data_IF_137086522950
#
_entry.id   IF_137086522950
#
_cell.length_a   1.000
_cell.length_b   1.000
_cell.length_c   1.000
_cell.angle_alpha   90.00
_cell.angle_beta   90.00
_cell.angle_gamma   90.00
#
_symmetry.space_group_name_H-M   'P 1'
#
loop_
_entity.id
_entity.type
_entity.pdbx_description
1 polymer ?
#
# COMPACT_ATOMS: atom_id res chain seq x y z
N UNK A 1 12.05 6.68 -22.40
CA UNK A 1 13.20 7.76 -23.05
C UNK A 1 13.46 7.40 -24.78
N UNK A 2 13.30 8.47 -25.28
CA UNK A 2 13.76 8.30 -26.86
C UNK A 2 14.96 8.30 -27.19
N UNK A 3 16.12 7.95 -27.62
CA UNK A 3 17.62 7.91 -27.83
C UNK A 3 17.46 7.96 -29.54
N UNK A 4 18.18 8.78 -29.76
CA UNK A 4 18.94 8.81 -31.01
C UNK A 4 20.52 9.24 -31.23
N UNK A 5 20.73 8.12 -32.54
CA UNK A 5 22.44 7.86 -32.32
C UNK A 5 22.71 8.90 -33.62
N UNK A 6 23.91 9.27 -33.46
CA UNK A 6 24.75 10.36 -34.52
C UNK A 6 26.02 9.48 -34.54
N UNK A 7 26.38 9.48 -36.15
CA UNK A 7 27.53 8.37 -35.80
C UNK A 7 28.50 9.35 -36.93
N UNK A 8 29.45 9.19 -37.43
CA UNK A 8 30.49 8.72 -38.72
C UNK A 8 30.88 7.16 -39.11
N UNK A 9 30.38 6.55 -38.61
CA UNK A 9 30.52 5.01 -38.88
C UNK A 9 29.30 4.89 -39.18
N UNK A 10 28.96 4.53 -40.84
CA UNK A 10 27.32 4.50 -41.36
C UNK A 10 27.64 2.97 -41.84
N UNK A 11 28.39 2.05 -41.33
CA UNK A 11 27.74 0.62 -42.18
C UNK A 11 26.26 0.15 -41.81
N UNK A 12 25.95 -0.52 -42.55
CA UNK A 12 24.34 -1.40 -42.80
C UNK A 12 24.47 -2.03 -41.49
N UNK A 13 25.07 -2.57 -40.84
CA UNK A 13 25.17 -3.21 -39.86
C UNK A 13 25.32 -2.81 -38.84
N UNK A 14 25.61 -1.56 -38.17
CA UNK A 14 25.91 -0.68 -37.32
C UNK A 14 24.65 0.12 -37.24
N UNK A 15 23.69 0.29 -38.43
CA UNK A 15 22.81 1.00 -38.16
C UNK A 15 21.80 -0.04 -38.22
N UNK A 16 21.68 -1.52 -38.35
CA UNK A 16 20.95 -2.42 -37.65
C UNK A 16 20.69 -3.41 -36.49
N UNK A 17 22.05 -2.94 -35.48
CA UNK A 17 22.58 -3.46 -34.10
C UNK A 17 22.14 -2.33 -33.67
N UNK A 18 22.24 -1.11 -33.84
CA UNK A 18 21.65 -0.09 -33.44
C UNK A 18 20.02 0.02 -32.83
N UNK A 19 19.23 0.27 -33.95
CA UNK A 19 18.03 -0.22 -34.40
C UNK A 19 17.32 -1.64 -33.49
N UNK A 20 18.34 -2.94 -33.63
CA UNK A 20 17.32 -4.09 -33.21
C UNK A 20 18.16 -3.99 -31.85
N UNK A 21 18.95 -3.45 -31.22
CA UNK A 21 19.37 -3.81 -29.99
C UNK A 21 19.43 -2.84 -29.01
N UNK A 22 19.97 -1.16 -29.65
CA UNK A 22 20.02 -0.59 -29.06
C UNK A 22 18.40 0.33 -28.75
N UNK A 23 17.71 0.20 -29.40
CA UNK A 23 16.04 0.89 -29.40
C UNK A 23 15.99 1.85 -29.96
N UNK A 24 17.19 2.52 -31.02
CA UNK A 24 17.29 4.00 -31.07
C UNK A 24 15.73 4.28 -32.23
N UNK A 25 15.60 5.49 -31.67
CA UNK A 25 14.36 6.20 -32.55
C UNK A 25 14.54 6.43 -33.81
N UNK A 26 16.23 7.19 -33.90
CA UNK A 26 16.27 7.68 -35.09
C UNK A 26 18.08 7.51 -35.53
N UNK A 27 18.58 7.05 -36.68
CA UNK A 27 20.02 6.93 -37.02
C UNK A 27 20.46 8.37 -37.65
N UNK A 28 21.46 8.60 -37.44
CA UNK A 28 21.76 9.90 -38.33
C UNK A 28 23.18 9.65 -38.38
N UNK A 29 23.66 10.15 -40.12
CA UNK A 29 24.90 10.21 -40.07
C UNK A 29 25.81 11.90 -40.52
N UNK A 30 27.23 11.67 -39.88
CA UNK A 30 27.76 12.83 -40.14
C UNK A 30 28.62 12.84 -41.56
N UNK A 31 28.63 13.86 -41.95
CA UNK A 31 27.85 15.10 -41.10
C UNK A 31 26.51 15.14 -41.53
N UNK A 32 26.20 15.60 -40.87
CA UNK A 32 24.52 15.52 -40.74
C UNK A 32 24.21 17.03 -41.08
N UNK A 33 23.32 17.87 -41.85
CA UNK A 33 23.06 19.24 -41.82
C UNK A 33 21.98 19.35 -41.04
N UNK A 34 21.54 20.74 -40.45
CA UNK A 34 21.62 21.49 -39.20
C UNK A 34 20.01 21.16 -39.44
N UNK A 35 19.26 21.21 -40.93
CA UNK A 35 17.84 21.23 -40.76
C UNK A 35 17.09 19.94 -40.75
N UNK A 36 18.18 18.45 -40.93
CA UNK A 36 18.03 17.25 -40.60
C UNK A 36 17.64 16.92 -39.28
N UNK A 37 19.24 17.54 -38.49
CA UNK A 37 18.88 17.43 -36.86
C UNK A 37 18.02 18.37 -36.85
N UNK A 38 17.71 19.39 -36.78
CA UNK A 38 16.18 19.90 -36.46
C UNK A 38 14.97 19.43 -36.57
N UNK A 39 14.39 18.91 -37.60
CA UNK A 39 13.48 17.91 -38.04
C UNK A 39 13.77 16.53 -36.85
N UNK A 40 14.49 16.15 -36.84
CA UNK A 40 14.82 14.83 -36.12
C UNK A 40 14.48 15.11 -34.65
N UNK A 41 15.25 16.19 -34.23
CA UNK A 41 14.96 16.21 -32.50
C UNK A 41 13.69 16.76 -32.26
N UNK A 42 12.75 17.64 -33.42
CA UNK A 42 11.56 17.94 -33.38
C UNK A 42 10.53 16.66 -33.20
N UNK A 43 11.11 15.63 -34.05
CA UNK A 43 9.80 14.44 -34.10
C UNK A 43 11.11 13.27 -32.81
N UNK A 44 11.78 13.75 -32.33
CA UNK A 44 12.29 13.32 -31.44
C UNK A 44 11.13 13.30 -29.64
N UNK A 45 11.35 14.40 -29.55
CA UNK A 45 10.60 15.58 -28.72
C UNK A 45 9.31 15.12 -28.67
N UNK A 46 8.72 15.46 -29.31
CA UNK A 46 6.96 14.96 -29.72
C UNK A 46 6.88 13.08 -29.85
N UNK A 47 7.63 12.36 -29.72
CA UNK A 47 7.35 10.64 -29.66
C UNK A 47 8.20 11.19 -28.01
N UNK A 48 8.91 11.33 -27.47
CA UNK A 48 9.19 11.49 -26.17
C UNK A 48 7.77 11.86 -25.19
N UNK A 49 7.17 13.16 -25.64
CA UNK A 49 5.88 13.68 -25.02
C UNK A 49 4.87 12.44 -25.26
N UNK A 50 4.49 12.20 -26.53
CA UNK A 50 3.69 10.77 -26.67
C UNK A 50 3.94 9.64 -25.93
N UNK A 51 5.26 9.16 -25.41
CA UNK A 51 4.97 7.73 -24.31
C UNK A 51 5.39 8.32 -23.06
N UNK A 52 5.60 9.74 -23.24
CA UNK A 52 5.55 9.72 -21.51
C UNK A 52 4.10 10.68 -21.08
N UNK A 53 3.15 10.98 -21.65
CA UNK A 53 1.85 10.99 -22.12
C UNK A 53 1.03 9.81 -21.81
N UNK A 54 1.23 8.96 -22.36
CA UNK A 54 0.40 8.06 -22.21
C UNK A 54 1.29 6.91 -20.98
N UNK A 55 2.30 7.24 -20.87
CA UNK A 55 2.39 6.22 -19.20
C UNK A 55 2.41 7.37 -18.14
N UNK A 56 2.01 8.50 -17.87
CA UNK A 56 1.54 9.06 -17.57
C UNK A 56 -0.06 9.35 -17.22
N UNK A 57 -0.85 9.09 -18.17
CA UNK A 57 -2.42 8.92 -18.12
C UNK A 57 -2.42 7.71 -17.62
N UNK A 58 -1.74 6.81 -18.17
CA UNK A 58 -2.31 5.32 -17.93
C UNK A 58 -1.76 5.35 -16.33
N UNK A 59 -0.62 6.35 -15.67
CA UNK A 59 -0.44 5.69 -13.89
C UNK A 59 -1.87 6.15 -13.39
N UNK A 60 -2.04 7.67 -13.87
CA UNK A 60 -3.03 8.73 -13.52
C UNK A 60 -4.49 7.49 -13.39
N UNK A 61 -5.07 6.94 -14.30
CA UNK A 61 -6.15 6.21 -14.67
C UNK A 61 -6.04 5.26 -13.47
N UNK A 62 -5.16 4.29 -13.03
CA UNK A 62 -5.06 3.31 -12.79
C UNK A 62 -5.29 3.53 -11.23
N UNK A 63 -4.35 4.67 -10.86
CA UNK A 63 -4.58 5.50 -9.39
C UNK A 63 -6.17 5.94 -8.85
N UNK A 64 -6.46 6.28 -10.14
CA UNK A 64 -8.12 7.17 -10.13
C UNK A 64 -8.70 5.50 -9.99
N UNK A 65 -8.45 4.78 -10.22
CA UNK A 65 -9.51 3.42 -10.68
C UNK A 65 -9.22 2.85 -9.04
N UNK A 66 -7.89 2.68 -8.73
CA UNK A 66 -7.59 2.44 -6.75
C UNK A 66 -8.48 2.97 -6.01
N UNK A 67 -8.53 4.39 -6.44
CA UNK A 67 -9.23 5.18 -5.55
C UNK A 67 -10.22 5.27 -5.29
N UNK A 68 -11.25 4.94 -6.38
CA UNK A 68 -12.75 4.65 -6.60
C UNK A 68 -13.14 2.80 -5.55
N UNK A 69 -12.15 2.23 -6.03
CA UNK A 69 -12.43 0.60 -5.64
C UNK A 69 -12.34 1.30 -4.11
N UNK A 70 -11.42 1.87 -3.61
CA UNK A 70 -11.38 2.09 -2.22
C UNK A 70 -12.12 2.70 -1.76
N UNK A 71 -12.89 3.98 -2.18
CA UNK A 71 -13.99 4.44 -1.49
C UNK A 71 -15.28 4.07 -1.84
N UNK A 72 -15.61 3.16 -2.75
CA UNK A 72 -16.79 2.15 -2.57
C UNK A 72 -16.63 0.89 -1.71
N UNK A 73 -15.40 0.68 -0.97
CA UNK A 73 -15.36 -0.25 -0.15
C UNK A 73 -15.36 0.57 1.13
N UNK A 74 -15.08 2.06 1.58
CA UNK A 74 -15.77 2.66 2.38
C UNK A 74 -17.02 2.46 3.04
N UNK A 75 -17.57 2.87 1.67
CA UNK A 75 -18.79 2.93 1.62
C UNK A 75 -20.11 1.50 1.99
N UNK A 76 -19.67 0.64 1.36
CA UNK A 76 -20.24 -0.66 1.59
C UNK A 76 -19.45 -1.17 2.84
N UNK A 77 -18.72 -1.53 2.96
CA UNK A 77 -18.23 -2.25 4.50
C UNK A 77 -16.97 -1.05 4.80
N UNK A 78 -17.60 -0.45 6.08
CA UNK A 78 -16.59 0.59 6.39
C UNK A 78 -15.30 -0.07 7.59
N UNK A 79 -15.85 -1.32 7.98
CA UNK A 79 -15.05 -2.22 8.91
C UNK A 79 -13.74 -2.93 8.08
N UNK A 80 -14.12 -3.15 6.93
CA UNK A 80 -13.22 -3.90 5.80
C UNK A 80 -12.40 -2.62 5.92
N UNK A 81 -12.36 -1.90 5.23
CA UNK A 81 -11.98 -0.27 4.86
C UNK A 81 -10.94 0.28 6.11
N UNK A 82 -11.97 0.16 7.49
CA UNK A 82 -10.65 0.69 8.55
C UNK A 82 -9.44 -0.36 8.72
N UNK A 83 -9.58 -1.36 8.06
CA UNK A 83 -8.31 -2.75 8.38
C UNK A 83 -7.29 -2.29 7.38
N UNK A 84 -7.99 -2.52 6.01
CA UNK A 84 -7.51 -1.83 4.72
C UNK A 84 -5.86 -0.72 5.09
N UNK A 85 -7.08 0.19 5.63
CA UNK A 85 -6.54 2.16 6.06
C UNK A 85 -5.42 1.39 7.28
N UNK A 86 -5.49 0.78 7.80
CA UNK A 86 -4.05 0.63 9.65
C UNK A 86 -3.46 -0.16 8.86
N UNK A 87 -3.89 -1.10 8.20
CA UNK A 87 -2.62 -2.28 7.06
C UNK A 87 -1.83 -1.21 6.35
N UNK A 88 -2.16 -0.63 5.47
CA UNK A 88 -1.82 -0.31 4.36
C UNK A 88 -0.87 1.09 5.15
N UNK A 89 -0.82 1.43 6.38
CA UNK A 89 0.08 2.36 6.99
C UNK A 89 1.35 1.42 7.75
N UNK A 90 0.95 0.54 7.70
CA UNK A 90 1.96 -0.54 8.66
C UNK A 90 2.85 -1.08 7.38
N UNK A 91 2.18 -1.15 6.12
CA UNK A 91 3.20 -1.86 5.14
C UNK A 91 3.92 -0.61 4.55
N UNK A 92 3.87 0.50 4.77
CA UNK A 92 4.30 1.48 4.31
C UNK A 92 5.14 1.98 5.13
N UNK A 93 4.65 2.24 6.31
CA UNK A 93 6.16 2.22 6.73
C UNK A 93 7.17 1.30 7.64
N UNK A 94 7.34 -0.27 7.01
CA UNK A 94 7.99 -1.24 6.88
C UNK A 94 8.48 -1.25 5.75
N UNK A 95 8.01 -0.79 4.72
CA UNK A 95 8.60 -0.59 3.59
C UNK A 95 9.92 0.81 3.66
N UNK A 96 9.37 2.23 4.19
CA UNK A 96 10.57 2.75 4.69
C UNK A 96 11.46 2.15 5.04
N UNK A 97 11.34 1.77 6.52
CA UNK A 97 12.41 0.88 7.02
C UNK A 97 13.51 -0.20 6.21
N UNK A 98 12.86 -0.73 5.49
CA UNK A 98 13.40 -1.94 4.73
C UNK A 98 14.25 -0.95 3.82
N UNK A 99 13.61 0.24 3.82
CA UNK A 99 14.42 0.27 1.99
C UNK A 99 13.88 0.36 0.86
N UNK A 100 12.46 -0.04 0.56
CA UNK A 100 12.26 -0.44 -0.80
C UNK A 100 12.10 0.78 -1.22
N UNK A 101 12.86 1.03 -2.51
CA UNK A 101 12.50 2.22 -3.57
C UNK A 101 11.31 1.85 -4.25
N UNK A 102 10.76 0.90 -4.59
CA UNK A 102 9.40 1.08 -5.60
C UNK A 102 8.34 -0.47 -4.87
N UNK A 103 8.04 0.63 -3.45
CA UNK A 103 7.08 -0.18 -3.06
C UNK A 103 5.48 -0.22 -3.59
N UNK A 104 4.71 0.41 -4.49
CA UNK A 104 3.80 0.71 -4.57
C UNK A 104 2.66 -0.60 -5.19
N UNK A 105 3.40 -1.29 -5.35
CA UNK A 105 2.55 -2.95 -5.55
C UNK A 105 2.19 -3.03 -4.45
N UNK A 106 2.91 -2.94 -3.69
CA UNK A 106 3.08 -3.70 -1.89
C UNK A 106 1.58 -2.99 -1.16
N UNK A 107 1.73 -1.17 -1.34
CA UNK A 107 1.11 -1.04 -1.06
C UNK A 107 -0.41 -0.88 -1.36
N UNK A 108 -0.45 -1.06 -2.89
CA UNK A 108 -1.64 -1.21 -3.64
C UNK A 108 -2.08 -2.18 -2.98
N UNK A 109 -1.77 -3.41 -2.67
CA UNK A 109 -2.09 -4.76 -2.21
C UNK A 109 -2.42 -4.96 -0.78
N UNK A 110 -1.90 -3.60 -0.09
CA UNK A 110 -2.60 -3.64 1.27
C UNK A 110 -4.04 -2.78 1.51
N UNK A 111 -3.77 -1.85 0.56
CA UNK A 111 -5.19 -1.06 0.07
C UNK A 111 -6.33 -2.35 -0.05
N UNK A 112 -6.21 -3.03 -0.95
CA UNK A 112 -6.83 -3.73 -1.90
C UNK A 112 -7.17 -4.96 -1.35
N UNK A 113 -6.77 -5.71 -0.10
CA UNK A 113 -6.85 -6.93 0.52
C UNK A 113 -7.93 -7.05 0.82
N UNK A 114 -8.57 -6.25 1.75
CA UNK A 114 -9.84 -6.26 2.02
C UNK A 114 -10.85 -6.05 1.42
N UNK A 115 -10.38 -6.21 -0.43
CA UNK A 115 -11.74 -6.05 -0.84
C UNK A 115 -13.04 -7.39 -1.39
N UNK A 116 -12.28 -8.12 -1.22
CA UNK A 116 -13.29 -9.32 -0.94
C UNK A 116 -14.06 -9.22 0.13
N UNK A 117 -13.90 -8.68 0.95
CA UNK A 117 -14.83 -8.35 2.32
C UNK A 117 -16.04 -8.14 2.07
N UNK A 118 -16.71 -8.10 0.72
CA UNK A 118 -17.59 -6.87 0.27
C UNK A 118 -18.75 -8.28 0.51
N UNK A 119 -18.21 -9.50 0.11
CA UNK A 119 -19.25 -10.44 0.57
C UNK A 119 -19.24 -11.53 2.09
N UNK A 120 -18.45 -10.55 3.04
CA UNK A 120 -18.80 -11.27 4.05
C UNK A 120 -19.60 -10.68 5.36
N UNK A 121 -20.15 -10.89 5.95
CA UNK A 121 -21.25 -10.20 6.88
C UNK A 121 -20.46 -9.60 8.02
N UNK A 122 -20.82 -8.35 8.23
CA UNK A 122 -19.99 -7.67 9.84
C UNK A 122 -19.78 -8.05 10.66
N UNK A 123 -20.94 -8.93 11.16
CA UNK A 123 -20.42 -9.59 12.57
C UNK A 123 -19.42 -10.82 12.77
N UNK A 124 -19.42 -11.37 11.36
CA UNK A 124 -18.03 -12.36 10.56
C UNK A 124 -16.85 -11.54 11.18
N UNK A 125 -16.80 -10.26 10.21
CA UNK A 125 -15.59 -9.60 10.17
C UNK A 125 -15.06 -8.71 11.25
N UNK A 126 -16.18 -8.58 12.34
CA UNK A 126 -16.00 -8.46 13.46
C UNK A 126 -15.03 -8.76 14.28
N UNK A 127 -15.41 -10.48 14.42
CA UNK A 127 -14.81 -11.72 15.12
C UNK A 127 -13.59 -11.88 14.60
N UNK A 128 -13.12 -12.17 13.01
CA UNK A 128 -12.22 -12.19 12.54
C UNK A 128 -10.87 -11.25 12.65
N UNK A 129 -11.27 -10.39 12.70
CA UNK A 129 -10.15 -8.60 12.98
C UNK A 129 -10.35 -8.41 14.61
N UNK A 130 -11.05 -9.47 15.17
CA UNK A 130 -10.66 -8.85 16.76
C UNK A 130 -9.79 -10.42 16.97
N UNK A 131 -9.60 -11.27 16.33
CA UNK A 131 -9.13 -12.93 16.28
C UNK A 131 -10.19 -13.52 17.45
N UNK A 132 -11.60 -13.46 17.91
CA UNK A 132 -12.70 -14.12 18.19
C UNK A 132 -12.95 -15.55 17.25
N UNK A 133 -13.14 -16.71 18.16
CA UNK A 133 -13.22 -18.23 17.37
C UNK A 133 -14.65 -18.30 16.33
N UNK A 134 -14.29 -18.49 14.59
CA UNK A 134 -14.86 -18.50 14.65
C UNK A 134 -15.60 -19.89 13.92
N UNK A 135 -16.84 -20.40 13.55
CA UNK A 135 -17.34 -21.49 13.30
C UNK A 135 -16.47 -22.09 12.01
N UNK A 136 -16.58 -23.31 11.83
CA UNK A 136 -16.20 -23.81 10.43
C UNK A 136 -16.43 -23.68 9.10
N UNK A 137 -17.91 -22.71 9.14
CA UNK A 137 -18.63 -22.32 7.99
C UNK A 137 -18.08 -20.81 8.50
N UNK A 138 -18.04 -20.14 9.27
CA UNK A 138 -17.71 -19.11 9.38
C UNK A 138 -16.31 -18.33 9.07
N UNK A 139 -15.50 -19.45 9.06
CA UNK A 139 -13.82 -19.59 8.83
C UNK A 139 -13.73 -19.63 7.37
N UNK A 140 -14.35 -20.59 6.64
CA UNK A 140 -14.39 -20.97 4.89
C UNK A 140 -14.91 -19.59 4.20
N UNK A 141 -16.47 -19.23 4.75
CA UNK A 141 -16.85 -17.60 4.07
C UNK A 141 -15.45 -17.03 4.53
N UNK A 142 -14.59 -16.49 5.85
CA UNK A 142 -13.89 -15.39 5.70
C UNK A 142 -12.29 -15.55 4.73
N UNK A 143 -12.10 -17.47 4.52
CA UNK A 143 -11.36 -17.19 3.63
C UNK A 143 -11.41 -17.17 1.93
N UNK A 144 -12.57 -17.47 1.72
CA UNK A 144 -13.51 -16.99 0.40
C UNK A 144 -13.16 -15.48 -0.18
N UNK A 145 -13.13 -14.98 1.05
CA UNK A 145 -12.93 -13.07 0.46
C UNK A 145 -11.36 -12.88 -0.41
N UNK A 146 -10.14 -13.49 0.03
CA UNK A 146 -8.95 -13.62 -0.99
C UNK A 146 -9.26 -13.96 -1.70
N UNK A 147 -9.92 -15.07 -2.27
CA UNK A 147 -10.33 -15.40 -3.65
C UNK A 147 -11.14 -14.62 -4.64
N UNK A 148 -11.95 -13.91 -3.77
CA UNK A 148 -13.06 -12.58 -4.14
C UNK A 148 -11.97 -11.74 -4.83
N UNK A 149 -11.40 -11.22 -3.87
CA UNK A 149 -10.60 -10.16 -3.49
C UNK A 149 -8.75 -10.23 -4.76
N UNK A 150 -8.60 -11.59 -4.92
CA UNK A 150 -7.51 -12.05 -6.12
C UNK A 150 -8.10 -11.54 -7.87
N UNK A 151 -9.79 -12.41 -7.57
CA UNK A 151 -10.15 -12.38 -9.10
C UNK A 151 -10.68 -10.98 -9.48
N UNK A 152 -11.04 -10.04 -8.15
CA UNK A 152 -11.94 -8.87 -8.91
C UNK A 152 -10.56 -7.94 -8.94
N UNK A 153 -9.26 -7.56 -8.62
CA UNK A 153 -7.99 -7.57 -8.79
C UNK A 153 -6.80 -7.54 -10.26
N UNK A 154 -6.91 -9.13 -10.20
CA UNK A 154 -6.66 -9.52 -11.75
C UNK A 154 -6.83 -9.33 -12.09
N UNK A 155 -8.49 -8.66 -12.49
CA UNK A 155 -9.38 -8.61 -13.45
C UNK A 155 -8.78 -7.06 -14.30
N UNK A 156 -7.77 -6.32 -13.63
CA UNK A 156 -7.73 -4.67 -13.71
C UNK A 156 -5.82 -5.35 -14.60
N UNK A 157 -5.63 -5.07 -15.91
CA UNK A 157 -4.46 -4.59 -16.26
C UNK A 157 -3.53 -4.56 -15.21
N UNK A 158 -2.50 -4.61 -15.64
CA UNK A 158 -1.08 -4.88 -14.63
C UNK A 158 -1.34 -4.83 -13.23
N UNK A 159 -2.10 -5.00 -12.88
CA UNK A 159 -2.67 -5.79 -11.09
C UNK A 159 -1.89 -6.69 -11.10
N UNK A 160 -1.82 -7.40 -12.05
CA UNK A 160 -1.48 -9.16 -11.63
C UNK A 160 -0.57 -9.13 -10.39
N UNK A 161 0.58 -8.48 -10.15
CA UNK A 161 1.75 -8.72 -9.39
C UNK A 161 0.84 -8.25 -8.04
N UNK A 162 0.14 -7.19 -7.69
CA UNK A 162 -0.81 -6.86 -6.65
C UNK A 162 -1.95 -8.57 -6.74
N UNK A 163 -2.50 -8.64 -7.46
CA UNK A 163 -3.30 -10.28 -7.31
C UNK A 163 -2.65 -10.95 -6.33
N UNK A 164 -1.27 -11.34 -6.90
CA UNK A 164 -0.01 -12.13 -6.40
C UNK A 164 0.16 -11.84 -5.17
N UNK A 165 0.28 -10.66 -4.77
CA UNK A 165 0.56 -10.64 -3.56
C UNK A 165 -0.87 -10.46 -2.75
N UNK A 166 -1.89 -10.33 -2.52
CA UNK A 166 -3.25 -10.96 -1.74
C UNK A 166 -3.35 -12.16 -2.07
N UNK A 167 -2.77 -13.23 -2.94
CA UNK A 167 -3.18 -14.48 -3.01
C UNK A 167 -2.52 -15.46 -1.86
N UNK A 168 -1.67 -14.37 -1.79
CA UNK A 168 -0.32 -15.73 -0.39
C UNK A 168 -0.48 -14.26 0.99
N UNK A 169 -1.74 -13.90 1.08
CA UNK A 169 -1.62 -13.08 2.12
C UNK A 169 -1.24 -13.70 3.31
N UNK A 170 -2.26 -14.66 3.32
CA UNK A 170 -2.29 -15.72 4.45
C UNK A 170 -1.45 -17.15 4.18
N UNK A 171 -0.21 -16.92 3.15
CA UNK A 171 1.05 -17.94 3.16
C UNK A 171 1.87 -17.70 4.29
N UNK A 172 2.05 -18.85 5.11
CA UNK A 172 3.56 -18.59 6.08
C UNK A 172 4.67 -19.16 5.96
N UNK A 173 5.72 -18.43 6.47
CA UNK A 173 6.77 -18.51 5.82
C UNK A 173 7.22 -19.47 6.09
N UNK A 174 7.34 -20.53 6.72
CA UNK A 174 7.12 -22.10 6.38
C UNK A 174 7.12 -22.98 5.44
N UNK A 175 6.07 -22.34 4.68
CA UNK A 175 4.91 -22.92 3.62
C UNK A 175 3.74 -24.08 3.44
N UNK A 176 3.69 -23.39 5.18
CA UNK A 176 2.18 -23.83 5.08
C UNK A 176 0.53 -22.69 5.23
N UNK A 177 -0.34 -22.91 5.44
CA UNK A 177 -1.68 -21.84 4.70
C UNK A 177 -1.72 -21.68 3.29
N UNK A 178 -2.08 -20.94 3.21
CA UNK A 178 -2.90 -20.64 2.00
C UNK A 178 -2.30 -20.14 0.59
N UNK A 179 -2.44 -19.95 -0.45
CA UNK A 179 -2.82 -21.43 -1.02
C UNK A 179 -1.72 -22.67 -0.59
N UNK A 180 -2.47 -24.31 -0.40
CA UNK A 180 -1.71 -25.23 -0.12
C UNK A 180 -0.62 -25.55 -1.56
N UNK A 181 -0.02 -24.80 -1.99
CA UNK A 181 1.20 -25.16 -2.64
C UNK A 181 2.78 -25.01 -2.21
N UNK A 182 3.93 -25.21 -2.89
CA UNK A 182 5.24 -25.41 -2.63
C UNK A 182 5.98 -23.98 -1.97
N UNK A 183 5.27 -22.72 -2.37
CA UNK A 183 6.46 -21.52 -2.30
C UNK A 183 6.26 -21.15 -0.89
N UNK A 184 7.67 -21.30 -0.02
CA UNK A 184 7.96 -21.06 1.20
C UNK A 184 9.29 -19.91 1.15
N UNK A 185 9.51 -19.77 2.65
CA UNK A 185 10.58 -18.77 2.69
C UNK A 185 10.24 -17.60 1.57
N UNK A 186 11.71 -16.93 1.24
CA UNK A 186 11.93 -15.88 0.11
C UNK A 186 10.94 -16.36 -1.06
N UNK A 187 10.79 -17.59 -1.58
CA UNK A 187 9.89 -17.45 -3.06
C UNK A 187 8.46 -16.99 -3.06
N UNK A 188 7.83 -16.79 -1.67
CA UNK A 188 7.17 -16.20 -1.46
C UNK A 188 6.73 -14.63 -1.45
N UNK A 189 6.14 -14.21 -2.41
CA UNK A 189 6.57 -12.84 -2.95
C UNK A 189 6.17 -11.42 -1.45
N UNK A 190 7.44 -10.74 -1.84
CA UNK A 190 7.80 -9.79 -0.72
C UNK A 190 6.52 -9.09 0.05
N UNK A 191 5.86 -8.84 -0.91
CA UNK A 191 4.75 -8.14 -0.53
C UNK A 191 3.28 -9.19 0.58
N UNK A 192 3.71 -10.04 0.08
CA UNK A 192 2.70 -11.21 0.40
C UNK A 192 3.11 -10.92 2.21
N UNK A 193 4.60 -11.20 2.47
CA UNK A 193 5.42 -11.28 3.30
C UNK A 193 5.42 -10.05 4.12
N UNK A 194 5.20 -9.24 3.77
CA UNK A 194 5.05 -8.09 4.49
C UNK A 194 3.57 -7.76 5.10
N UNK A 195 2.50 -8.19 4.11
CA UNK A 195 1.12 -8.00 4.47
C UNK A 195 0.87 -9.02 5.58
N UNK A 196 0.95 -10.20 5.36
CA UNK A 196 0.97 -11.11 6.54
C UNK A 196 1.72 -10.94 7.88
N UNK A 197 2.62 -10.33 8.12
CA UNK A 197 3.01 -9.49 9.31
C UNK A 197 2.23 -8.14 9.64
N UNK A 198 1.73 -7.76 8.95
CA UNK A 198 0.70 -6.37 9.25
C UNK A 198 -0.65 -6.50 9.31
N UNK A 199 -1.27 -7.66 9.10
CA UNK A 199 -2.62 -8.24 8.90
C UNK A 199 -2.84 -8.73 10.23
N UNK A 200 -1.68 -9.87 10.52
CA UNK A 200 -1.84 -10.36 11.87
C UNK A 200 -1.20 -9.68 13.15
N UNK A 201 -0.25 -8.69 12.94
CA UNK A 201 0.05 -7.14 13.98
C UNK A 201 -1.73 -6.74 14.12
N UNK A 202 -2.42 -5.81 13.07
CA UNK A 202 -3.47 -5.62 13.14
C UNK A 202 -4.57 -6.23 14.06
N UNK A 203 -4.35 -8.05 13.48
CA UNK A 203 -5.87 -8.46 14.27
C UNK A 203 -5.05 -8.60 15.62
N UNK A 204 -4.01 -8.66 15.92
CA UNK A 204 -3.73 -8.47 17.82
C UNK A 204 -4.12 -7.31 18.10
N UNK A 205 -3.87 -6.39 17.78
CA UNK A 205 -4.14 -4.91 17.79
C UNK A 205 -5.40 -5.07 18.90
N UNK A 206 -6.36 -5.75 17.61
CA UNK A 206 -7.85 -5.27 17.37
C UNK A 206 -8.42 -6.65 18.53
N UNK A 207 -7.81 -7.78 18.95
CA UNK A 207 -8.33 -8.21 19.86
C UNK A 207 -7.26 -7.68 21.68
N UNK A 208 -7.22 -6.77 21.29
CA UNK A 208 -7.15 -5.78 23.08
C UNK A 208 -5.22 -5.53 23.31
N UNK A 209 -4.67 -6.41 22.73
CA UNK A 209 -3.08 -6.13 22.67
C UNK A 209 -2.38 -5.04 22.21
N UNK A 210 -1.83 -4.69 23.37
CA UNK A 210 -0.60 -3.31 22.83
C UNK A 210 0.48 -3.93 22.33
N UNK A 211 0.95 -2.92 21.25
CA UNK A 211 2.06 -2.90 20.24
C UNK A 211 2.83 -3.91 20.63
N UNK A 212 3.66 -3.48 21.69
CA UNK A 212 4.84 -4.35 22.32
C UNK A 212 4.21 -6.00 23.14
N UNK A 213 2.55 -6.14 22.83
CA UNK A 213 2.54 -7.57 23.67
C UNK A 213 2.07 -8.21 21.76
N UNK A 214 1.49 -7.57 21.32
CA UNK A 214 1.45 -8.36 19.66
C UNK A 214 3.30 -8.67 19.17
N UNK A 215 4.13 -7.09 18.85
CA UNK A 215 5.27 -8.11 18.82
C UNK A 215 5.61 -9.61 19.58
N UNK A 216 5.62 -9.20 20.52
CA UNK A 216 5.84 -10.54 21.30
C UNK A 216 5.05 -12.02 21.46
N UNK A 217 3.92 -11.67 21.17
CA UNK A 217 3.40 -13.08 20.48
C UNK A 217 3.22 -13.20 19.43
N UNK A 218 3.95 -12.86 18.54
CA UNK A 218 4.57 -12.77 17.18
C UNK A 218 5.60 -13.23 16.76
N UNK A 219 6.65 -13.43 17.76
CA UNK A 219 7.90 -13.78 18.26
C UNK A 219 7.87 -15.50 18.21
N UNK A 220 6.53 -15.60 18.99
CA UNK A 220 6.82 -16.98 20.13
C UNK A 220 6.31 -17.83 18.26
N UNK A 221 5.60 -17.22 17.52
CA UNK A 221 4.85 -18.06 15.93
C UNK A 221 6.13 -18.61 14.76
N UNK A 222 6.82 -19.64 15.49
CA UNK A 222 7.97 -20.20 15.30
C UNK A 222 7.11 -20.29 13.44
N UNK A 223 8.42 -19.89 12.51
CA UNK A 223 7.84 -20.27 11.32
C UNK A 223 6.79 -19.38 10.74
N UNK A 224 6.21 -18.57 11.10
CA UNK A 224 5.15 -17.81 10.71
C UNK A 224 5.40 -16.64 9.83
N UNK A 225 6.45 -16.16 10.21
CA UNK A 225 6.89 -14.55 9.48
C UNK A 225 8.32 -14.95 9.49
N UNK A 226 8.69 -14.06 8.11
CA UNK A 226 9.43 -13.65 7.85
C UNK A 226 10.60 -13.16 9.08
N UNK A 227 12.01 -12.99 9.11
CA UNK A 227 12.51 -12.46 10.61
C UNK A 227 13.07 -10.97 10.05
N UNK A 228 13.45 -10.93 8.91
CA UNK A 228 13.67 -9.81 8.34
C UNK A 228 12.57 -8.46 8.61
N UNK A 229 11.16 -9.06 8.05
CA UNK A 229 10.19 -8.08 8.11
C UNK A 229 9.41 -7.89 9.72
N UNK A 230 9.60 -9.41 10.13
CA UNK A 230 9.35 -8.93 11.77
C UNK A 230 10.20 -8.39 12.70
N UNK A 231 11.24 -7.82 12.43
CA UNK A 231 12.02 -7.08 12.87
C UNK A 231 11.84 -5.71 12.46
N UNK A 232 11.37 -5.32 11.31
CA UNK A 232 11.13 -4.03 10.93
C UNK A 232 9.99 -3.70 11.79
N UNK A 233 9.08 -4.73 11.65
CA UNK A 233 7.97 -4.22 12.14
C UNK A 233 8.06 -3.45 13.71
N UNK A 234 9.07 -4.29 14.30
CA UNK A 234 9.48 -3.96 15.97
C UNK A 234 9.58 -2.38 15.87
N UNK A 235 10.63 -2.22 14.96
CA UNK A 235 11.71 -0.62 14.80
C UNK A 235 10.40 0.08 14.60
N UNK A 236 9.09 0.14 13.41
CA UNK A 236 7.98 0.83 12.97
C UNK A 236 7.29 1.23 14.58
N UNK A 237 7.13 -0.06 15.37
CA UNK A 237 6.20 0.01 16.84
C UNK A 237 6.91 1.12 17.40
N UNK A 238 8.61 1.10 17.76
CA UNK A 238 9.73 1.75 18.80
C UNK A 238 9.43 3.55 18.27
N UNK A 239 9.17 3.86 16.78
CA UNK A 239 9.09 4.84 16.46
C UNK A 239 8.05 5.60 16.53
N UNK A 240 7.09 4.88 16.46
CA UNK A 240 4.99 5.15 16.31
C UNK A 240 4.94 5.72 17.86
N UNK A 241 5.69 5.25 18.80
CA UNK A 241 5.43 5.79 20.58
C UNK A 241 6.49 7.63 20.54
N UNK A 242 7.05 7.81 19.40
CA UNK A 242 7.14 9.36 19.65
C UNK A 242 5.62 10.08 18.95
N UNK A 243 4.88 9.46 18.68
CA UNK A 243 4.09 10.36 18.06
C UNK A 243 3.14 11.70 18.65
N UNK A 244 2.92 12.38 18.08
CA UNK A 244 1.68 13.57 19.31
C UNK A 244 0.49 13.61 18.97
N UNK A 245 -0.43 13.47 20.30
CA UNK A 245 -1.96 13.37 20.17
C UNK A 245 -2.26 14.56 20.38
N UNK A 246 -3.49 14.63 19.62
CA UNK A 246 -4.15 15.84 19.86
C UNK A 246 -5.56 15.77 19.98
N UNK A 247 -6.51 16.99 20.82
CA UNK A 247 -8.19 16.45 20.84
C UNK A 247 -8.23 17.45 19.98
N UNK A 248 -8.86 17.64 18.62
CA UNK A 248 -9.20 18.24 17.52
C UNK A 248 -10.99 17.86 17.74
N UNK A 249 -11.55 19.57 17.26
CA UNK A 249 -12.88 19.31 16.74
C UNK A 249 -12.87 18.68 15.06
N UNK A 250 -13.93 18.08 14.59
CA UNK A 250 -14.63 17.90 13.24
C UNK A 250 -13.93 18.91 12.32
N UNK A 251 -13.82 20.24 12.32
CA UNK A 251 -13.43 21.62 11.67
C UNK A 251 -11.90 21.30 11.30
N UNK A 252 -11.25 21.07 12.60
CA UNK A 252 -9.99 21.30 12.53
C UNK A 252 -9.21 19.70 12.57
N UNK A 253 -9.87 18.77 11.81
CA UNK A 253 -9.15 17.89 11.38
C UNK A 253 -8.19 18.19 10.25
N UNK A 254 -7.44 17.84 9.88
CA UNK A 254 -6.08 17.85 8.28
C UNK A 254 -6.17 16.72 7.96
N UNK A 255 -6.22 16.88 6.59
CA UNK A 255 -6.11 15.39 5.31
C UNK A 255 -4.48 15.10 6.16
N UNK A 256 -4.49 13.49 6.41
CA UNK A 256 -3.50 12.55 6.67
C UNK A 256 -3.33 12.71 8.26
N UNK A 257 -4.11 13.36 9.10
CA UNK A 257 -4.44 13.05 10.75
C UNK A 257 -5.00 11.66 11.02
N UNK A 258 -4.87 11.03 11.67
CA UNK A 258 -5.04 9.82 12.45
C UNK A 258 -6.64 9.51 13.55
N UNK A 259 -7.52 9.09 13.11
CA UNK A 259 -8.23 8.96 14.36
C UNK A 259 -7.80 8.10 15.58
N UNK A 260 -7.83 8.60 16.53
CA UNK A 260 -6.89 7.44 17.89
C UNK A 260 -8.44 6.81 18.16
N UNK A 261 -9.68 7.10 18.08
CA UNK A 261 -10.56 6.50 18.49
C UNK A 261 -11.84 6.62 17.90
N UNK A 262 -13.06 6.06 18.16
CA UNK A 262 -14.11 5.43 17.33
C UNK A 262 -14.90 6.71 16.89
N UNK A 263 -15.43 7.48 16.16
CA UNK A 263 -15.99 8.37 15.86
C UNK A 263 -17.63 7.78 15.81
N UNK A 264 -18.35 8.46 16.75
CA UNK A 264 -19.49 8.40 17.34
C UNK A 264 -20.64 9.55 17.22
N UNK A 265 -21.66 9.26 16.66
CA UNK A 265 -22.60 10.40 16.87
C UNK A 265 -23.16 10.43 18.58
N UNK A 266 -23.61 11.61 18.50
CA UNK A 266 -24.36 11.51 19.82
C UNK A 266 -25.12 10.88 20.21
N UNK A 267 -25.80 9.99 19.50
CA UNK A 267 -26.64 8.87 19.72
C UNK A 267 -26.03 7.41 20.09
N UNK A 268 -24.66 7.41 19.35
CA UNK A 268 -24.07 6.46 19.61
C UNK A 268 -23.70 4.85 18.52
N UNK A 269 -23.85 5.87 17.51
CA UNK A 269 -24.13 4.89 15.88
C UNK A 269 -22.38 5.49 15.28
N UNK A 270 -22.09 4.64 14.77
CA UNK A 270 -20.29 4.41 14.78
C UNK A 270 -20.40 5.00 12.95
N UNK A 271 -19.64 5.69 13.20
CA UNK A 271 -19.25 6.74 11.56
C UNK A 271 -18.17 6.41 11.16
N UNK A 272 -17.03 6.40 12.25
CA UNK A 272 -15.89 6.55 11.49
C UNK A 272 -15.07 5.46 12.55
N UNK A 273 -13.83 4.45 11.76
CA UNK A 273 -13.70 3.44 12.90
C UNK A 273 -12.37 4.10 13.43
N UNK A 274 -11.54 3.67 14.56
CA UNK A 274 -10.69 4.26 14.95
C UNK A 274 -9.79 3.49 13.68
N UNK A 275 -8.17 4.39 13.59
CA UNK A 275 -7.06 3.85 12.84
C UNK A 275 -7.33 4.78 11.22
N UNK A 276 -8.46 5.13 11.10
CA UNK A 276 -8.85 5.49 10.10
C UNK A 276 -8.10 6.54 9.87
N UNK A 277 -7.18 6.99 8.67
CA UNK A 277 -6.78 8.48 7.88
C UNK A 277 -7.54 9.49 7.64
N UNK A 278 -7.57 10.75 7.86
CA UNK A 278 -8.44 11.88 7.56
C UNK A 278 -8.07 11.73 5.71
N UNK A 279 -9.20 11.86 5.24
CA UNK A 279 -9.17 11.73 3.67
C UNK A 279 -10.22 12.95 3.91
N UNK A 280 -9.83 13.24 2.82
CA UNK A 280 -11.25 14.66 2.19
C UNK A 280 -13.08 14.55 2.51
N UNK A 281 -13.02 13.28 1.90
CA UNK A 281 -14.66 12.93 1.93
C UNK A 281 -14.83 12.16 3.04
N UNK A 282 -13.94 11.82 3.60
CA UNK A 282 -14.23 11.34 5.50
C UNK A 282 -14.55 12.28 6.11
N UNK A 283 -13.64 13.52 5.78
CA UNK A 283 -13.90 14.72 6.72
C UNK A 283 -14.94 15.82 6.41
N UNK A 284 -15.60 15.54 4.85
CA UNK A 284 -16.98 16.00 4.76
C UNK A 284 -18.02 14.85 5.09
N UNK A 285 -18.00 13.94 4.93
CA UNK A 285 -19.11 12.84 5.97
C UNK A 285 -18.93 13.40 7.68
N UNK A 286 -18.03 13.47 7.86
CA UNK A 286 -18.04 13.83 8.98
C UNK A 286 -18.78 15.19 9.83
N UNK A 287 -18.49 16.44 8.83
CA UNK A 287 -19.25 17.56 9.09
C UNK A 287 -20.62 17.81 8.85
N UNK A 288 -20.77 17.09 7.47
CA UNK A 288 -22.57 16.29 7.57
C UNK A 288 -23.05 16.04 8.11
N UNK A 289 -22.45 15.11 8.84
CA UNK A 289 -23.16 13.80 10.73
C UNK A 289 -23.03 15.29 11.39
N UNK A 290 -22.51 15.72 12.08
CA UNK A 290 -22.09 16.94 12.86
C UNK A 290 -23.10 17.95 12.78
N UNK A 291 -23.75 18.47 11.46
CA UNK A 291 -24.79 19.06 11.38
C UNK A 291 -25.98 18.68 11.63
N UNK A 292 -26.00 17.51 11.08
CA UNK A 292 -27.91 16.52 11.05
C UNK A 292 -28.11 15.87 12.39
N UNK A 293 -26.97 15.31 12.91
CA UNK A 293 -27.14 14.00 14.24
C UNK A 293 -26.27 14.24 15.26
N UNK A 294 -25.04 15.28 14.98
CA UNK A 294 -24.09 15.75 16.53
C UNK A 294 -23.09 14.62 16.07
N UNK A 295 -21.63 15.02 16.43
CA UNK A 295 -20.67 14.12 16.69
C UNK A 295 -20.61 14.15 17.98
N UNK A 296 -19.76 13.07 18.83
CA UNK A 296 -19.09 13.48 20.02
C UNK A 296 -17.93 13.95 19.60
N UNK A 297 -17.60 15.31 20.05
CA UNK A 297 -16.36 15.52 20.04
C UNK A 297 -15.86 16.05 21.88
N UNK A 298 -14.59 16.51 22.23
CA UNK A 298 -13.33 16.28 20.98
C UNK A 298 -12.81 14.97 20.35
N UNK A 299 -12.71 14.98 19.13
CA UNK A 299 -11.88 13.80 18.51
C UNK A 299 -10.57 13.55 18.63
N UNK A 300 -10.01 12.59 19.45
CA UNK A 300 -8.75 11.81 19.22
C UNK A 300 -7.73 11.48 18.53
N UNK A 301 -7.00 12.38 18.03
CA UNK A 301 -6.30 12.36 16.51
C UNK A 301 -4.97 11.90 16.90
N UNK A 302 -4.20 11.43 15.81
CA UNK A 302 -3.08 10.61 15.86
C UNK A 302 -2.26 11.82 14.74
N UNK A 303 -1.53 12.82 15.03
CA UNK A 303 -0.83 14.05 14.25
C UNK A 303 0.64 13.10 13.74
N UNK A 304 0.35 12.88 11.77
CA UNK A 304 1.84 11.83 11.52
C UNK A 304 2.94 13.34 11.89
N UNK A 305 3.68 12.80 12.62
CA UNK A 305 5.00 13.82 12.77
C UNK A 305 5.31 14.40 11.04
N UNK A 306 5.71 15.63 11.12
CA UNK A 306 6.53 16.07 9.77
C UNK A 306 7.44 14.75 9.83
N UNK A 307 7.61 13.62 9.14
CA UNK A 307 9.13 13.20 9.01
C UNK A 307 9.73 14.49 8.52
N UNK A 308 10.90 14.91 9.25
CA UNK A 308 12.23 15.42 9.19
C UNK A 308 12.88 14.79 8.90
N UNK A 309 13.46 14.89 7.97
CA UNK A 309 14.63 13.74 7.52
C UNK A 309 16.08 13.73 8.11
N UNK A 310 15.85 13.96 9.21
CA UNK A 310 17.36 13.94 10.35
C UNK A 310 16.94 12.67 10.99
N UNK A 311 16.20 12.11 11.76
CA UNK A 311 16.47 10.80 12.17
C UNK A 311 16.72 9.84 11.71
N UNK A 312 16.94 9.65 10.18
CA UNK A 312 17.69 8.70 9.34
C UNK A 312 19.17 8.85 9.46
N UNK A 313 19.68 10.17 9.60
CA UNK A 313 20.83 9.89 9.30
C UNK A 313 21.83 9.46 10.96
N UNK A 314 20.86 10.27 11.99
CA UNK A 314 21.74 9.90 13.19
C UNK A 314 21.73 8.52 13.60
N UNK A 315 21.00 7.59 13.23
CA UNK A 315 21.48 6.16 13.44
C UNK A 315 22.96 5.61 12.34
N UNK A 316 23.14 5.98 10.97
CA UNK A 316 24.03 5.63 10.11
C UNK A 316 25.38 6.22 10.78
N UNK A 317 25.43 7.51 11.50
CA UNK A 317 26.55 8.30 11.92
C UNK A 317 27.62 7.32 13.17
N UNK A 318 26.27 6.48 13.75
CA UNK A 318 26.71 5.92 15.29
C UNK A 318 27.75 4.39 15.22
N UNK A 319 27.30 4.10 14.02
CA UNK A 319 28.23 2.93 13.84
C UNK A 319 29.68 3.28 13.23
N UNK A 320 29.73 4.32 12.74
CA UNK A 320 31.07 4.86 11.88
C UNK A 320 32.36 5.12 12.99
N UNK A 321 32.16 4.60 14.37
CA UNK A 321 33.41 4.82 15.02
C UNK A 321 33.49 4.76 16.45
N UNK A 322 33.83 3.63 16.36
CA UNK A 322 34.02 2.20 17.61
C UNK A 322 35.06 1.14 16.87
#
# INVERSE_FOLDING_TARGET
>A
TVRIMLTGNSTLETAIAAVNEGSIFRFLTKPCPPDQLARTLEAAIRQYELVTAEKELLEKTLRQSIHVLTEVLSMVNPTAFGRASRVGRIVKDICKVLAIDDSWQIEVAAMLSQIGCVIVPEDILVKAYTGAPLSPQETEMFHNHVEVGKDLVASIPRLEPVAEIITYQEKLFDGTGLPEDSKRGKAIPLGARILKVALDFDTLIGSGRTAPEACLIMETRQGWYDPEILTALKQVVDLRKVQEIKFLNVQDLEPGMVLADDVKTTTGVLVVKKGQEVIPSMQMRLINYKKTMGIREPLKVIVPDAITAHSIVAAAETEGHG
#
